data_IF_641755085417
#
_entry.id   IF_641755085417
#
_cell.length_a   1.000
_cell.length_b   1.000
_cell.length_c   1.000
_cell.angle_alpha   90.00
_cell.angle_beta   90.00
_cell.angle_gamma   90.00
#
_symmetry.space_group_name_H-M   'P 1'
#
loop_
_entity.id
_entity.type
_entity.pdbx_description
1 polymer ?
#
# COMPACT_ATOMS: atom_id res chain seq x y z
N UNK A 1 37.94 15.87 60.80
CA UNK A 1 36.63 14.51 60.92
C UNK A 1 36.43 14.42 59.40
N UNK A 2 37.06 13.11 59.41
CA UNK A 2 36.98 12.80 57.89
C UNK A 2 36.51 11.36 57.22
N UNK A 3 35.16 11.53 57.48
CA UNK A 3 34.20 10.29 57.35
C UNK A 3 33.07 10.01 56.26
N UNK A 4 33.24 11.24 55.69
CA UNK A 4 31.81 11.72 54.74
C UNK A 4 31.95 11.44 53.39
N UNK A 5 33.55 11.33 52.91
CA UNK A 5 33.28 11.83 51.61
C UNK A 5 33.63 10.33 51.02
N UNK A 6 33.83 9.29 51.55
CA UNK A 6 34.07 7.72 50.84
C UNK A 6 33.00 7.04 50.60
N UNK A 7 31.71 7.62 50.79
CA UNK A 7 30.62 6.83 50.68
C UNK A 7 30.02 7.20 49.12
N UNK A 8 29.88 8.52 48.98
CA UNK A 8 29.19 8.88 47.45
C UNK A 8 30.03 8.75 46.08
N UNK A 9 31.22 8.48 46.50
CA UNK A 9 31.57 8.31 45.14
C UNK A 9 31.85 6.82 44.16
N UNK A 10 31.43 5.90 45.19
CA UNK A 10 30.78 4.31 44.87
C UNK A 10 28.94 4.52 44.33
N UNK A 11 28.43 5.37 44.93
CA UNK A 11 27.21 5.63 44.07
C UNK A 11 27.13 6.32 42.87
N UNK A 12 28.05 7.37 42.27
CA UNK A 12 28.30 7.76 40.91
C UNK A 12 28.40 6.96 40.14
N UNK A 13 29.41 6.09 39.99
CA UNK A 13 30.17 4.70 39.77
C UNK A 13 28.99 4.21 39.04
N UNK A 14 27.69 3.78 39.80
CA UNK A 14 27.28 2.43 39.31
C UNK A 14 26.06 2.82 38.03
N UNK A 15 25.46 4.48 38.40
CA UNK A 15 24.61 4.77 37.41
C UNK A 15 25.28 5.01 36.23
N UNK A 16 26.66 4.95 36.05
CA UNK A 16 27.32 5.71 34.81
C UNK A 16 26.83 4.14 33.86
N UNK A 17 27.45 3.50 34.57
CA UNK A 17 27.28 2.03 33.58
C UNK A 17 26.43 1.25 33.27
N UNK A 18 25.50 2.07 33.59
CA UNK A 18 24.11 1.55 33.18
C UNK A 18 23.06 1.97 31.57
N UNK A 19 23.73 3.23 31.62
CA UNK A 19 23.52 3.86 30.48
C UNK A 19 24.66 3.22 29.30
N UNK A 20 25.40 3.14 29.58
CA UNK A 20 25.99 2.54 28.35
C UNK A 20 25.92 1.37 27.52
N UNK A 21 25.67 0.46 28.49
CA UNK A 21 25.00 -0.72 27.73
C UNK A 21 23.21 -0.64 27.04
N UNK A 22 23.07 0.52 26.39
CA UNK A 22 22.33 0.81 25.18
C UNK A 22 23.03 -0.01 23.96
N UNK A 23 22.55 -0.99 23.10
CA UNK A 23 23.45 -1.01 21.97
C UNK A 23 22.92 -0.52 20.99
N UNK A 24 23.83 0.69 20.49
CA UNK A 24 23.97 1.48 19.40
C UNK A 24 23.58 0.85 18.10
N UNK A 25 24.16 -0.44 17.74
CA UNK A 25 23.63 -1.08 16.87
C UNK A 25 21.90 -1.54 17.11
N UNK A 26 21.30 -1.69 17.98
CA UNK A 26 20.26 -1.91 17.81
C UNK A 26 19.33 -0.58 17.63
N UNK A 27 19.81 0.64 18.35
CA UNK A 27 19.36 1.97 18.19
C UNK A 27 18.91 2.15 16.76
N UNK A 28 20.55 1.79 16.12
CA UNK A 28 21.00 2.19 14.66
C UNK A 28 19.85 1.10 14.02
N UNK A 29 19.65 0.01 14.03
CA UNK A 29 18.98 -0.77 13.25
C UNK A 29 17.37 -0.33 13.29
N UNK A 30 16.93 0.11 14.62
CA UNK A 30 15.13 0.75 15.01
C UNK A 30 15.73 1.75 13.62
N UNK A 31 16.56 2.21 13.42
CA UNK A 31 16.57 3.95 12.74
C UNK A 31 16.57 3.31 11.21
N UNK A 32 17.21 2.50 10.85
CA UNK A 32 17.40 1.59 9.50
C UNK A 32 15.84 1.00 9.21
N UNK A 33 14.99 0.55 9.79
CA UNK A 33 13.83 0.06 9.11
C UNK A 33 14.19 0.09 7.43
N UNK A 34 13.70 -0.77 6.65
CA UNK A 34 13.73 -0.27 5.12
C UNK A 34 12.53 0.06 4.62
N UNK A 35 12.70 0.90 4.19
CA UNK A 35 12.06 1.61 3.35
C UNK A 35 10.61 1.25 2.62
N UNK A 36 9.91 0.59 3.46
CA UNK A 36 8.20 -0.71 2.94
C UNK A 36 7.34 0.42 2.49
N UNK A 37 7.66 1.28 1.76
CA UNK A 37 6.90 2.35 1.11
C UNK A 37 6.43 1.42 -0.27
N UNK A 38 4.96 1.48 -0.35
CA UNK A 38 4.67 0.93 -1.66
C UNK A 38 3.13 2.35 -2.32
N UNK A 39 4.07 2.11 -3.07
CA UNK A 39 3.34 2.97 -4.13
C UNK A 39 2.83 2.46 -5.68
N UNK A 40 1.41 2.76 -6.05
CA UNK A 40 1.06 2.65 -7.64
C UNK A 40 0.50 3.60 -8.23
N UNK A 41 1.17 4.01 -9.82
CA UNK A 41 0.76 4.73 -10.44
C UNK A 41 0.07 4.01 -11.41
N UNK A 42 -1.46 5.10 -11.99
CA UNK A 42 -2.40 4.42 -11.88
C UNK A 42 -2.72 5.17 -13.19
N UNK A 43 -3.65 4.69 -14.13
CA UNK A 43 -3.95 5.70 -15.75
C UNK A 43 -5.29 4.67 -16.10
N UNK A 44 -6.30 5.53 -15.72
CA UNK A 44 -7.57 5.23 -16.32
C UNK A 44 -8.39 5.46 -17.86
N UNK A 45 -8.13 4.06 -18.85
CA UNK A 45 -8.81 4.74 -19.70
C UNK A 45 -9.34 4.92 -20.32
N UNK A 46 -10.70 4.92 -19.77
CA UNK A 46 -11.95 5.60 -19.53
C UNK A 46 -11.88 6.57 -19.30
N UNK A 47 -11.53 7.02 -17.98
CA UNK A 47 -11.73 8.41 -17.51
C UNK A 47 -10.74 9.49 -17.92
N UNK A 48 -9.14 8.96 -18.42
CA UNK A 48 -8.44 9.33 -18.29
C UNK A 48 -7.64 10.39 -17.22
N UNK A 49 -8.01 9.70 -16.27
CA UNK A 49 -7.51 10.38 -15.14
C UNK A 49 -6.36 9.39 -14.46
N UNK A 50 -5.24 10.21 -13.37
CA UNK A 50 -3.73 10.03 -13.62
C UNK A 50 -4.08 9.81 -12.09
N UNK A 51 -3.11 8.24 -11.40
CA UNK A 51 -3.16 8.77 -9.55
C UNK A 51 -1.69 7.64 -9.69
N UNK A 52 -0.62 8.72 -9.30
CA UNK A 52 0.29 8.00 -8.38
C UNK A 52 0.56 8.20 -7.00
N UNK A 53 0.71 6.98 -6.10
CA UNK A 53 0.41 7.41 -4.63
C UNK A 53 0.82 6.17 -3.73
N UNK A 54 1.65 7.10 -2.51
CA UNK A 54 2.06 6.20 -1.91
C UNK A 54 0.65 5.38 -1.15
N UNK A 55 0.51 4.35 -0.90
CA UNK A 55 -0.91 3.52 -0.20
C UNK A 55 -0.73 3.23 0.73
N UNK A 56 0.69 3.04 1.00
CA UNK A 56 1.48 2.13 2.47
C UNK A 56 2.63 2.30 2.74
N UNK A 57 3.13 3.29 3.83
CA UNK A 57 4.29 3.18 4.46
C UNK A 57 4.12 3.10 6.05
N UNK A 58 6.14 2.70 6.76
CA UNK A 58 5.74 2.67 7.83
C UNK A 58 4.76 1.88 8.44
N UNK A 59 4.88 0.46 7.90
CA UNK A 59 4.36 -0.34 8.60
C UNK A 59 2.29 -0.18 8.42
N UNK A 60 1.93 0.76 7.85
CA UNK A 60 0.33 1.10 7.79
C UNK A 60 -0.38 1.24 6.32
N UNK A 61 -1.23 1.08 6.00
CA UNK A 61 -2.06 1.83 4.70
C UNK A 61 -2.47 3.40 5.62
N UNK A 62 -2.05 3.85 4.07
CA UNK A 62 -2.56 5.38 4.45
C UNK A 62 -4.52 5.50 3.79
N UNK A 63 -5.23 5.73 4.81
CA UNK A 63 -6.70 6.20 4.48
C UNK A 63 -6.58 6.94 2.99
N UNK A 64 -6.58 8.53 3.42
CA UNK A 64 -6.81 9.55 2.09
C UNK A 64 -6.09 8.62 0.61
N UNK A 65 -5.02 7.89 0.70
CA UNK A 65 -4.74 7.32 -0.73
C UNK A 65 -5.12 5.73 -0.92
N UNK A 66 -6.01 5.40 0.29
CA UNK A 66 -7.33 3.95 -0.22
C UNK A 66 -8.11 4.88 -0.92
N UNK A 67 -8.68 6.00 -0.36
CA UNK A 67 -10.11 6.78 -0.54
C UNK A 67 -9.70 7.18 -2.49
N UNK A 68 -8.28 7.31 -2.63
CA UNK A 68 -8.12 7.92 -3.73
C UNK A 68 -7.86 7.09 -5.17
N UNK A 69 -7.52 5.69 -4.38
CA UNK A 69 -7.61 4.86 -5.13
C UNK A 69 -9.00 3.84 -5.19
N UNK A 70 -9.75 4.06 -4.46
CA UNK A 70 -11.00 3.69 -5.14
C UNK A 70 -11.24 4.42 -5.86
N UNK A 71 -11.62 5.64 -5.71
CA UNK A 71 -12.21 6.60 -6.35
C UNK A 71 -11.84 6.45 -8.15
N UNK A 72 -10.17 6.30 -8.31
CA UNK A 72 -9.80 5.80 -9.26
C UNK A 72 -9.95 4.52 -10.19
N UNK A 73 -10.59 3.73 -9.72
CA UNK A 73 -11.08 2.51 -9.81
C UNK A 73 -12.42 2.14 -9.38
N UNK A 74 -13.25 3.13 -9.19
CA UNK A 74 -14.24 3.26 -9.49
C UNK A 74 -15.04 2.85 -10.99
N UNK A 75 -16.15 2.24 -10.53
CA UNK A 75 -16.96 2.00 -12.17
C UNK A 75 -17.70 3.57 -12.67
N UNK A 76 -16.58 3.09 -13.73
CA UNK A 76 -16.53 3.93 -14.68
C UNK A 76 -18.46 4.52 -15.66
N UNK A 77 -18.92 3.53 -15.47
CA UNK A 77 -20.34 3.89 -16.12
C UNK A 77 -20.62 4.38 -14.95
N UNK A 78 -20.91 4.22 -14.01
CA UNK A 78 -22.01 5.10 -12.82
C UNK A 78 -21.66 5.94 -11.88
N UNK A 79 -20.10 5.84 -11.54
CA UNK A 79 -19.55 6.63 -10.44
C UNK A 79 -19.39 5.94 -9.42
N UNK A 80 -20.15 4.63 -9.35
CA UNK A 80 -19.90 4.00 -7.63
C UNK A 80 -18.74 3.87 -7.47
N UNK A 81 -17.95 3.84 -6.25
CA UNK A 81 -17.01 3.22 -5.63
C UNK A 81 -17.12 2.57 -4.71
N UNK A 82 -16.09 1.40 -4.33
CA UNK A 82 -16.35 0.58 -3.55
C UNK A 82 -14.93 0.82 -2.55
N UNK A 83 -14.53 -0.04 -1.30
CA UNK A 83 -13.49 -0.40 -1.05
C UNK A 83 -12.61 -1.12 -1.30
N UNK A 84 -11.61 -1.16 -2.18
CA UNK A 84 -10.83 -1.95 -2.62
C UNK A 84 -10.28 -3.06 -1.89
N UNK A 85 -9.78 -4.04 -2.21
CA UNK A 85 -8.91 -5.09 -0.81
C UNK A 85 -7.62 -4.29 -1.25
N UNK A 86 -7.36 -4.25 0.21
CA UNK A 86 -5.59 -3.95 0.16
C UNK A 86 -4.65 -5.11 -0.50
N UNK A 87 -4.81 -5.93 -0.21
CA UNK A 87 -3.97 -7.43 -0.16
C UNK A 87 -4.25 -7.39 -2.05
N UNK A 88 -5.64 -7.05 -2.56
CA UNK A 88 -5.59 -6.66 -4.68
C UNK A 88 -4.38 -5.47 -4.66
N UNK A 89 -4.54 -4.50 -3.80
CA UNK A 89 -3.06 -3.14 -3.68
C UNK A 89 -2.02 -3.95 -3.91
N UNK A 90 -1.34 -4.35 -2.99
CA UNK A 90 0.07 -5.55 -2.69
C UNK A 90 0.32 -6.18 -3.76
N UNK A 91 -0.57 -6.79 -4.00
CA UNK A 91 -0.31 -7.98 -5.54
C UNK A 91 0.43 -6.99 -6.78
N UNK A 92 -0.29 -6.07 -6.80
CA UNK A 92 -0.43 -4.96 -7.96
C UNK A 92 0.92 -4.35 -7.73
N UNK A 93 1.67 -4.25 -6.60
CA UNK A 93 3.14 -3.35 -6.35
C UNK A 93 4.15 -4.85 -6.14
N UNK A 94 3.62 -6.24 -5.73
CA UNK A 94 4.61 -6.92 -6.12
C UNK A 94 4.97 -7.45 -7.30
N UNK A 95 3.79 -7.53 -8.27
CA UNK A 95 3.63 -8.20 -9.98
C UNK A 95 4.86 -6.62 -10.21
N UNK A 96 4.46 -5.76 -10.24
CA UNK A 96 5.60 -4.82 -10.77
C UNK A 96 6.88 -4.51 -10.69
N UNK A 97 6.62 -4.83 -9.13
CA UNK A 97 8.62 -4.70 -9.01
C UNK A 97 9.18 -6.33 -9.57
N UNK A 98 8.42 -7.47 -9.28
CA UNK A 98 8.72 -8.75 -10.14
C UNK A 98 8.95 -8.67 -11.70
N UNK A 99 8.13 -7.53 -12.14
CA UNK A 99 8.65 -7.65 -13.65
C UNK A 99 9.31 -6.59 -13.99
N UNK A 100 9.70 -5.44 -13.31
CA UNK A 100 10.53 -4.07 -13.61
C UNK A 100 9.64 -3.40 -14.28
N UNK A 101 8.53 -3.51 -14.26
CA UNK A 101 7.62 -3.09 -15.38
C UNK A 101 8.23 -1.29 -15.17
N UNK A 102 7.85 -0.78 -16.03
CA UNK A 102 8.11 0.84 -15.83
C UNK A 102 6.68 1.38 -16.40
N UNK A 103 6.72 2.69 -15.69
CA UNK A 103 5.18 3.62 -16.26
C UNK A 103 4.38 3.25 -15.09
N UNK A 104 2.87 3.83 -15.87
CA UNK A 104 1.83 3.45 -14.61
C UNK A 104 0.93 1.65 -15.34
N UNK A 105 -0.22 1.47 -14.55
CA UNK A 105 -0.73 0.73 -14.86
C UNK A 105 -1.78 0.70 -15.62
N UNK A 106 -2.12 0.84 -16.99
CA UNK A 106 -3.57 0.95 -17.32
C UNK A 106 -4.54 0.46 -17.30
N UNK A 107 -5.66 0.95 -16.25
CA UNK A 107 -6.84 0.61 -15.53
C UNK A 107 -7.89 0.20 -17.40
N UNK A 108 -7.73 -1.09 -17.10
CA UNK A 108 -9.49 -1.49 -17.94
C UNK A 108 -10.33 -1.36 -17.25
N UNK A 109 -10.01 -2.01 -15.93
CA UNK A 109 -12.11 -1.77 -14.81
C UNK A 109 -11.05 -2.35 -13.92
N UNK A 110 -12.11 -1.39 -12.74
CA UNK A 110 -11.68 -1.60 -11.21
C UNK A 110 -13.40 -2.04 -10.95
N UNK A 111 -13.42 -1.60 -9.67
CA UNK A 111 -14.76 -1.78 -9.19
C UNK A 111 -16.09 -2.43 -10.31
N UNK A 112 -16.94 -3.06 -10.42
CA UNK A 112 -18.13 -2.71 -11.39
C UNK A 112 -19.47 -2.98 -9.93
N UNK A 113 -20.28 -2.09 -10.52
CA UNK A 113 -21.60 -2.09 -9.93
C UNK A 113 -22.23 -3.20 -9.90
N UNK A 114 -23.43 -3.92 -9.31
CA UNK A 114 -24.31 -4.70 -9.54
C UNK A 114 -25.08 -4.71 -10.63
N UNK A 115 -25.47 -3.27 -10.75
CA UNK A 115 -26.29 -3.53 -12.43
C UNK A 115 -25.04 -2.97 -13.90
N UNK A 116 -23.99 -2.67 -13.60
CA UNK A 116 -23.27 -3.41 -14.50
C UNK A 116 -22.54 -4.10 -14.99
N UNK A 117 -22.58 -4.90 -13.74
CA UNK A 117 -21.73 -6.41 -14.05
C UNK A 117 -23.28 -6.93 -14.68
N UNK A 118 -24.41 -7.35 -14.51
CA UNK A 118 -25.66 -7.52 -14.96
C UNK A 118 -26.04 -7.45 -16.45
N UNK A 119 -25.57 -5.81 -16.68
CA UNK A 119 -25.50 -5.47 -17.92
C UNK A 119 -25.08 -5.88 -18.92
N UNK A 120 -23.39 -5.88 -18.73
CA UNK A 120 -22.14 -6.62 -19.42
C UNK A 120 -22.70 -8.23 -19.80
N UNK A 121 -23.09 -8.74 -18.58
CA UNK A 121 -23.61 -10.42 -18.77
C UNK A 121 -24.78 -10.51 -19.61
N UNK A 122 -25.26 -9.43 -19.89
CA UNK A 122 -26.23 -9.82 -21.11
C UNK A 122 -25.99 -9.44 -22.15
N UNK A 123 -24.88 -8.90 -22.41
CA UNK A 123 -24.48 -8.38 -23.61
C UNK A 123 -23.39 -9.57 -24.24
N UNK A 124 -22.15 -10.04 -23.11
CA UNK A 124 -21.32 -10.91 -23.54
C UNK A 124 -21.00 -12.36 -22.88
N UNK A 125 -20.70 -13.23 -23.08
CA UNK A 125 -20.83 -14.77 -22.51
C UNK A 125 -19.77 -14.50 -21.69
N UNK A 126 -18.49 -13.72 -21.33
CA UNK A 126 -17.34 -13.69 -20.58
C UNK A 126 -17.89 -13.48 -18.79
N UNK A 127 -18.88 -12.77 -18.64
CA UNK A 127 -19.03 -12.23 -17.38
C UNK A 127 -19.90 -13.03 -16.50
N UNK A 128 -19.20 -13.57 -15.40
CA UNK A 128 -19.81 -14.48 -14.10
C UNK A 128 -20.54 -13.54 -13.70
N UNK A 129 -21.59 -14.05 -13.29
CA UNK A 129 -22.89 -13.66 -11.86
C UNK A 129 -22.44 -13.25 -10.36
N UNK A 130 -20.91 -14.09 -10.47
CA UNK A 130 -20.20 -13.75 -8.89
C UNK A 130 -19.23 -13.19 -9.05
N UNK A 131 -18.61 -11.78 -9.83
CA UNK A 131 -17.38 -11.31 -10.44
C UNK A 131 -16.33 -11.01 -9.09
N UNK A 132 -15.34 -11.20 -8.95
CA UNK A 132 -14.89 -10.34 -7.79
C UNK A 132 -14.40 -8.98 -8.17
N UNK A 133 -15.32 -8.17 -9.23
CA UNK A 133 -15.05 -6.86 -9.39
C UNK A 133 -16.01 -6.15 -9.04
N UNK A 134 -17.46 -7.09 -8.29
CA UNK A 134 -18.46 -6.40 -7.40
C UNK A 134 -17.92 -6.81 -5.96
N UNK A 135 -17.00 -7.33 -5.51
CA UNK A 135 -16.45 -6.95 -4.49
C UNK A 135 -15.03 -5.98 -3.97
N UNK A 136 -14.90 -5.09 -5.11
CA UNK A 136 -14.13 -4.42 -4.78
C UNK A 136 -12.55 -5.39 -4.97
N UNK A 137 -12.54 -6.77 -4.98
CA UNK A 137 -11.40 -7.59 -5.20
C UNK A 137 -10.66 -8.15 -6.52
N UNK A 138 -11.03 -7.67 -7.40
CA UNK A 138 -10.87 -7.56 -8.79
C UNK A 138 -10.14 -6.24 -9.73
N UNK A 139 -9.42 -6.18 -10.56
CA UNK A 139 -8.69 -5.31 -11.55
C UNK A 139 -8.41 -5.68 -12.65
N UNK A 140 -8.93 -5.20 -13.90
CA UNK A 140 -8.42 -5.54 -15.01
C UNK A 140 -6.79 -4.45 -15.54
N UNK A 141 -5.87 -4.66 -15.86
CA UNK A 141 -5.19 -4.24 -16.24
C UNK A 141 -4.73 -3.95 -17.31
N UNK A 142 -3.83 -3.50 -17.90
CA UNK A 142 -3.14 -3.71 -19.03
C UNK A 142 -1.59 -3.12 -18.66
N UNK A 143 -0.11 -3.19 -19.08
CA UNK A 143 0.98 -2.73 -19.14
C UNK A 143 1.57 -2.39 -20.18
N UNK A 144 2.03 -1.25 -20.35
CA UNK A 144 2.56 -0.26 -21.35
C UNK A 144 3.97 -1.53 -21.64
N UNK A 145 4.04 -1.91 -23.07
CA UNK A 145 5.01 -2.55 -23.12
C UNK A 145 5.38 -4.41 -23.07
N UNK A 146 4.48 -4.86 -22.51
CA UNK A 146 3.72 -6.16 -22.79
C UNK A 146 2.55 -6.58 -23.46
N UNK A 147 2.72 -7.69 -24.03
CA UNK A 147 1.61 -8.09 -25.04
C UNK A 147 0.91 -8.67 -24.08
N UNK A 148 -0.44 -8.69 -24.02
CA UNK A 148 -1.69 -9.26 -23.31
C UNK A 148 -3.15 -9.30 -23.98
#
# INVERSE_FOLDING_TARGET
MPLYYRRNVLKIGLSAAAASMLPLNALAAAMQMPDNRRSLDLYNIHTAERLSVCYYKQGAYLPKALTDINHILRDHRTGDVTDMQTELLDLLYAVKRRIRAKGPFSIISGYRCPSTNEALRRKTDGVAKKSYHTKGMAIDIRLPGYDT
#
